data_IF_161641081741
#
_entry.id   IF_161641081741
#
_cell.length_a   1.000
_cell.length_b   1.000
_cell.length_c   1.000
_cell.angle_alpha   90.00
_cell.angle_beta   90.00
_cell.angle_gamma   90.00
#
_symmetry.space_group_name_H-M   'P 1'
#
loop_
_entity.id
_entity.type
_entity.pdbx_description
1 polymer ?
#
# COMPACT_ATOMS: atom_id res chain seq x y z
N UNK A 1 5.60 40.92 12.32
CA UNK A 1 5.67 40.32 11.05
C UNK A 1 6.39 38.66 10.38
N UNK A 2 5.27 37.94 10.21
CA UNK A 2 5.97 36.70 9.61
C UNK A 2 6.84 36.34 8.94
N UNK A 3 8.01 35.69 8.91
CA UNK A 3 8.92 35.34 7.84
C UNK A 3 8.75 35.10 6.57
N UNK A 4 9.12 35.82 5.72
CA UNK A 4 8.55 35.80 4.20
C UNK A 4 9.11 34.60 3.28
N UNK A 5 9.97 32.76 3.78
CA UNK A 5 10.07 32.23 3.06
C UNK A 5 9.63 30.94 3.68
N UNK A 6 8.51 30.47 3.79
CA UNK A 6 7.65 29.63 4.12
C UNK A 6 7.15 29.18 2.32
N UNK A 7 8.03 28.28 1.29
CA UNK A 7 7.65 27.76 0.16
C UNK A 7 6.86 26.94 0.09
N UNK A 8 5.78 26.96 -0.04
CA UNK A 8 4.66 25.31 0.07
C UNK A 8 5.32 24.61 -0.56
N UNK A 9 5.97 23.68 -0.09
CA UNK A 9 6.50 22.12 -1.07
C UNK A 9 5.09 21.39 -1.29
N UNK A 10 4.84 22.12 -2.84
CA UNK A 10 3.80 21.53 -3.60
C UNK A 10 5.25 20.45 -4.13
N UNK A 11 4.94 18.92 -3.96
CA UNK A 11 5.48 18.03 -4.95
C UNK A 11 5.37 18.38 -6.42
N UNK A 12 5.82 18.13 -7.23
CA UNK A 12 5.89 18.38 -9.02
C UNK A 12 4.96 16.93 -8.87
N UNK A 13 3.82 17.04 -8.80
CA UNK A 13 3.08 15.32 -8.92
C UNK A 13 3.50 14.82 -10.63
N UNK A 14 4.14 15.95 -11.57
CA UNK A 14 3.74 15.70 -12.42
C UNK A 14 5.23 15.13 -13.11
N UNK A 15 6.61 15.34 -12.13
CA UNK A 15 8.02 14.99 -12.28
C UNK A 15 7.98 13.35 -11.82
N UNK A 16 7.19 13.03 -11.08
CA UNK A 16 7.28 11.57 -10.83
C UNK A 16 6.99 10.86 -11.90
N UNK A 17 7.54 9.69 -12.31
CA UNK A 17 7.88 8.41 -13.19
C UNK A 17 7.73 7.52 -12.11
N UNK A 18 6.93 6.03 -13.14
CA UNK A 18 6.96 4.88 -12.32
C UNK A 18 8.75 4.07 -12.23
N UNK A 19 9.25 4.25 -13.75
CA UNK A 19 11.02 4.21 -12.97
C UNK A 19 11.42 4.55 -11.87
N UNK A 20 11.43 5.79 -11.27
CA UNK A 20 11.71 6.56 -10.55
C UNK A 20 11.17 6.20 -9.25
N UNK A 21 10.07 5.44 -9.06
CA UNK A 21 9.36 4.68 -8.17
C UNK A 21 10.07 3.13 -8.09
N UNK A 22 10.21 2.76 -9.53
CA UNK A 22 10.91 1.57 -9.10
C UNK A 22 12.39 1.39 -9.09
N UNK A 23 13.02 2.22 -9.23
CA UNK A 23 14.11 2.30 -9.25
C UNK A 23 14.58 2.76 -7.02
N UNK A 24 13.66 3.41 -6.89
CA UNK A 24 13.66 3.70 -5.36
C UNK A 24 13.56 2.34 -4.81
N UNK A 25 12.40 1.97 -5.08
CA UNK A 25 12.30 0.11 -4.26
C UNK A 25 12.92 -0.47 -4.43
N UNK A 26 13.75 -0.85 -5.47
CA UNK A 26 14.82 -1.98 -5.83
C UNK A 26 16.22 -1.49 -5.44
N UNK A 27 16.69 0.10 -5.38
CA UNK A 27 18.13 0.39 -4.81
C UNK A 27 18.17 0.93 -3.17
N UNK A 28 16.70 1.41 -2.28
CA UNK A 28 16.96 1.41 -1.32
C UNK A 28 16.70 0.63 -0.24
N UNK A 29 17.09 0.09 0.61
CA UNK A 29 16.85 -0.64 1.80
C UNK A 29 15.98 -0.34 2.44
N UNK A 30 15.89 1.42 2.68
CA UNK A 30 14.57 1.97 3.31
C UNK A 30 13.37 1.49 2.97
N UNK A 31 13.27 1.44 1.54
CA UNK A 31 11.74 1.16 0.53
C UNK A 31 11.06 0.31 1.44
N UNK A 32 11.69 -1.09 2.20
CA UNK A 32 10.99 -1.82 2.19
C UNK A 32 9.63 -1.57 4.10
N UNK A 33 10.32 -0.65 4.59
CA UNK A 33 10.01 -0.11 5.42
C UNK A 33 8.73 0.89 4.97
N UNK A 34 8.89 1.77 4.28
CA UNK A 34 8.67 2.92 3.41
C UNK A 34 7.78 2.93 2.76
N UNK A 35 7.69 2.13 1.87
CA UNK A 35 6.57 1.58 1.03
C UNK A 35 5.42 1.47 1.69
N UNK A 36 5.12 0.75 2.48
CA UNK A 36 3.78 0.95 3.73
C UNK A 36 3.26 2.42 3.68
N UNK A 37 3.98 3.13 4.51
CA UNK A 37 3.98 4.77 4.25
C UNK A 37 3.39 4.57 3.04
N UNK A 38 3.59 5.21 1.97
CA UNK A 38 3.75 5.52 0.36
C UNK A 38 2.33 4.94 0.03
N UNK A 39 2.04 3.68 -0.13
CA UNK A 39 0.54 3.56 -0.34
C UNK A 39 -0.07 3.74 0.51
N UNK A 40 -0.36 4.03 2.19
CA UNK A 40 -1.29 4.99 2.85
C UNK A 40 -1.73 6.04 2.25
N UNK A 41 -0.77 6.53 1.98
CA UNK A 41 -0.44 8.33 1.62
C UNK A 41 -1.28 8.17 0.20
N UNK A 42 -0.92 7.09 -0.43
CA UNK A 42 -1.88 7.28 -1.57
C UNK A 42 -3.41 6.99 -1.81
N UNK A 43 -3.61 5.83 -0.86
CA UNK A 43 -5.04 5.59 -0.34
C UNK A 43 -5.49 6.64 -0.04
N UNK A 44 -5.31 7.50 1.17
CA UNK A 44 -5.70 8.66 1.70
C UNK A 44 -6.16 9.93 0.79
N UNK A 45 -5.33 9.66 -0.20
CA UNK A 45 -4.99 10.81 -1.19
C UNK A 45 -6.10 10.78 -2.39
N UNK A 46 -6.31 9.56 -2.71
CA UNK A 46 -7.23 9.07 -3.92
C UNK A 46 -8.33 8.21 -3.66
N UNK A 47 -8.90 7.58 -2.55
CA UNK A 47 -9.48 6.94 -2.10
C UNK A 47 -11.02 7.57 -1.82
N UNK A 48 -12.34 6.81 -1.66
CA UNK A 48 -13.38 7.74 -1.34
C UNK A 48 -14.07 6.82 -0.53
N UNK A 49 -14.77 7.69 0.51
CA UNK A 49 -15.45 6.89 1.47
C UNK A 49 -14.69 5.27 2.21
N UNK A 50 -13.40 5.93 2.57
CA UNK A 50 -13.10 4.72 3.04
C UNK A 50 -13.43 5.17 4.87
N UNK A 51 -13.12 3.87 5.37
CA UNK A 51 -13.83 3.72 6.76
C UNK A 51 -12.32 2.90 7.87
N UNK A 52 -11.67 2.56 6.64
CA UNK A 52 -10.23 1.72 7.52
C UNK A 52 -9.66 1.86 6.64
N UNK A 53 -7.98 2.29 6.48
CA UNK A 53 -6.58 2.21 5.84
C UNK A 53 -6.07 1.58 7.16
N UNK A 54 -4.80 0.81 7.15
CA UNK A 54 -3.97 0.34 7.76
C UNK A 54 -2.93 -0.16 7.47
N UNK A 55 -1.69 0.55 6.85
CA UNK A 55 -0.39 -0.22 6.39
C UNK A 55 0.41 0.32 7.76
N UNK A 56 1.03 -0.64 8.20
CA UNK A 56 1.82 -0.49 9.41
C UNK A 56 3.24 -0.12 8.78
N UNK A 57 4.42 0.21 8.87
CA UNK A 57 5.35 1.33 8.43
C UNK A 57 6.41 1.56 9.30
N UNK A 58 7.76 2.20 8.54
CA UNK A 58 8.69 2.36 9.44
C UNK A 58 8.45 1.09 10.90
N UNK A 59 8.99 1.50 11.98
CA UNK A 59 9.40 0.72 13.20
C UNK A 59 8.15 -0.65 13.37
N UNK A 60 6.96 -0.11 12.45
CA UNK A 60 5.55 -1.47 12.86
C UNK A 60 5.84 -2.19 11.64
N UNK A 61 6.18 -2.06 10.45
CA UNK A 61 6.34 -2.91 9.20
C UNK A 61 6.60 -4.18 9.03
N UNK A 62 7.49 -5.11 10.45
CA UNK A 62 7.23 -6.42 10.47
C UNK A 62 6.20 -7.10 11.14
N UNK A 63 5.37 -6.31 11.13
CA UNK A 63 3.88 -6.81 12.20
C UNK A 63 3.20 -8.31 11.35
N UNK A 64 2.81 -8.93 12.43
CA UNK A 64 2.53 -10.26 11.55
C UNK A 64 0.89 -9.86 11.34
N UNK A 65 0.16 -10.75 10.23
CA UNK A 65 -0.75 -10.10 9.43
C UNK A 65 -0.77 -9.49 7.56
N UNK A 66 -1.49 -8.64 7.56
CA UNK A 66 -1.55 -8.21 6.19
C UNK A 66 -0.36 -6.87 6.17
N UNK A 67 0.22 -7.19 4.92
CA UNK A 67 0.36 -5.47 5.01
C UNK A 67 -0.02 -4.49 4.74
N UNK A 68 -1.30 -4.44 4.30
CA UNK A 68 -1.85 -3.48 4.48
C UNK A 68 -3.64 -4.00 4.44
N UNK A 69 -4.42 -3.17 5.00
CA UNK A 69 -5.88 -3.28 5.08
C UNK A 69 -6.57 -2.22 4.47
N UNK A 70 -7.78 -2.36 3.78
CA UNK A 70 -8.72 -1.50 3.27
C UNK A 70 -9.96 -1.76 3.86
N UNK A 71 -11.00 -0.72 4.35
CA UNK A 71 -12.05 -0.72 4.22
C UNK A 71 -12.62 0.47 3.22
N UNK A 72 -13.82 0.50 2.10
CA UNK A 72 -14.17 1.22 1.40
C UNK A 72 -15.14 1.08 1.29
N UNK A 73 -16.09 1.88 1.17
CA UNK A 73 -17.77 2.16 0.89
C UNK A 73 -18.33 2.57 -0.99
N UNK A 74 -17.23 2.84 -1.08
CA UNK A 74 -16.92 3.19 -2.78
C UNK A 74 -15.63 2.46 -3.26
N UNK A 75 -16.21 1.64 -4.61
CA UNK A 75 -14.83 1.37 -4.99
C UNK A 75 -14.30 2.24 -6.04
N UNK A 76 -12.39 2.43 -6.27
CA UNK A 76 -12.21 3.12 -7.76
C UNK A 76 -10.99 2.11 -8.18
N UNK A 77 -10.72 2.57 -9.45
CA UNK A 77 -10.23 1.66 -10.10
C UNK A 77 -8.36 1.15 -9.42
N UNK A 78 -8.42 1.54 -8.52
CA UNK A 78 -7.41 1.50 -7.69
C UNK A 78 -7.65 0.53 -5.75
N UNK A 79 -8.63 1.12 -5.50
CA UNK A 79 -8.88 0.44 -4.40
C UNK A 79 -10.45 -0.12 -4.41
N UNK A 80 -10.30 -1.32 -4.04
CA UNK A 80 -11.67 -1.90 -3.95
C UNK A 80 -13.19 -1.54 -3.45
N UNK A 81 -13.86 -1.64 -3.28
CA UNK A 81 -15.08 -1.54 -2.52
C UNK A 81 -15.28 -3.04 -1.48
N UNK A 82 -15.56 -2.40 -0.41
CA UNK A 82 -15.48 -3.35 1.22
C UNK A 82 -14.14 -3.57 1.46
N UNK A 83 -13.85 -4.81 1.91
CA UNK A 83 -12.84 -5.35 3.02
C UNK A 83 -11.61 -5.68 1.46
N UNK A 84 -10.33 -4.90 1.47
CA UNK A 84 -9.24 -5.72 0.81
C UNK A 84 -7.78 -6.01 2.16
N UNK A 85 -7.34 -7.29 1.36
CA UNK A 85 -6.15 -7.51 2.25
C UNK A 85 -4.73 -7.35 1.36
N UNK A 86 -4.08 -6.67 1.41
CA UNK A 86 -2.93 -6.18 0.50
C UNK A 86 -1.94 -6.51 1.15
N UNK A 87 -0.82 -7.34 0.11
CA UNK A 87 0.10 -7.96 0.33
C UNK A 87 1.50 -7.11 -1.06
N UNK A 88 2.52 -7.04 -0.39
CA UNK A 88 3.71 -6.03 -1.29
C UNK A 88 4.81 -6.61 -0.65
N UNK A 89 5.95 -6.13 -2.02
CA UNK A 89 7.11 -6.20 -1.75
C UNK A 89 8.13 -5.48 -2.79
N UNK A 90 9.58 -5.18 -2.53
CA UNK A 90 10.24 -5.25 -3.57
C UNK A 90 10.90 -5.79 -4.44
N UNK A 91 10.95 -7.38 -4.58
CA UNK A 91 11.34 -8.58 -4.72
C UNK A 91 10.81 -8.77 -6.28
N UNK A 92 12.11 -9.16 -6.96
CA UNK A 92 12.43 -9.18 -8.32
C UNK A 92 11.85 -10.73 -8.94
N UNK A 93 11.27 -11.76 -7.56
CA UNK A 93 10.32 -12.96 -8.16
C UNK A 93 9.21 -13.07 -7.86
N UNK A 94 8.39 -11.89 -8.94
CA UNK A 94 6.77 -11.32 -8.52
C UNK A 94 6.41 -12.37 -8.56
N UNK A 95 5.79 -13.16 -9.72
CA UNK A 95 4.88 -14.67 -9.53
C UNK A 95 4.76 -15.12 -8.42
N UNK A 96 6.42 -15.91 -8.24
CA UNK A 96 6.24 -16.68 -6.76
C UNK A 96 5.90 -16.24 -5.68
N UNK A 97 6.33 -14.70 -5.57
CA UNK A 97 6.07 -14.31 -4.17
C UNK A 97 4.32 -14.23 -4.47
N UNK A 98 3.62 -13.50 -5.27
CA UNK A 98 2.34 -13.55 -5.10
C UNK A 98 1.69 -14.88 -5.21
N UNK A 99 1.79 -15.56 -5.69
CA UNK A 99 0.86 -17.35 -5.33
C UNK A 99 1.31 -17.72 -3.98
N UNK A 100 2.85 -17.31 -3.68
CA UNK A 100 2.77 -17.53 -1.86
C UNK A 100 2.52 -16.39 -1.19
N UNK A 101 2.10 -15.54 -1.21
CA UNK A 101 1.73 -14.49 -0.30
C UNK A 101 -0.02 -14.69 -0.13
N UNK A 102 -0.28 -14.94 -1.34
CA UNK A 102 -2.10 -15.38 -1.87
C UNK A 102 -2.34 -16.79 -1.11
N UNK A 103 -1.70 -17.93 -0.87
CA UNK A 103 -1.50 -19.33 -0.75
C UNK A 103 -1.88 -19.01 1.16
N UNK A 104 -0.73 -17.98 1.33
CA UNK A 104 -0.60 -17.76 3.29
C UNK A 104 -2.38 -16.82 3.41
N UNK A 105 -1.86 -16.05 3.00
CA UNK A 105 -3.55 -15.06 3.16
C UNK A 105 -4.58 -15.63 2.99
N UNK A 106 -5.09 -17.04 2.17
CA UNK A 106 -6.25 -17.66 2.44
C UNK A 106 -6.18 -18.55 3.45
N UNK A 107 -5.35 -19.53 4.08
CA UNK A 107 -5.21 -20.34 5.07
C UNK A 107 -4.92 -19.42 6.36
N UNK A 108 -4.60 -17.94 6.64
CA UNK A 108 -4.88 -17.36 7.56
C UNK A 108 -6.06 -16.38 7.36
N UNK A 109 -6.76 -16.35 6.68
CA UNK A 109 -8.57 -15.84 6.43
C UNK A 109 -9.42 -16.80 6.69
N UNK A 110 -10.36 -16.72 7.48
CA UNK A 110 -11.59 -17.48 7.10
C UNK A 110 -12.41 -17.72 5.75
N UNK A 111 -13.09 -18.19 6.01
CA UNK A 111 -13.97 -18.86 4.78
C UNK A 111 -14.61 -17.54 4.77
N UNK A 112 -15.56 -17.51 5.70
CA UNK A 112 -16.79 -16.29 5.78
C UNK A 112 -15.59 -15.00 5.37
N UNK A 113 -14.71 -14.67 5.90
CA UNK A 113 -14.09 -13.17 5.81
C UNK A 113 -13.50 -12.66 4.32
N UNK A 114 -13.04 -14.35 3.76
CA UNK A 114 -12.67 -14.16 2.54
C UNK A 114 -13.49 -14.05 1.42
N UNK A 115 -14.66 -14.60 1.37
CA UNK A 115 -15.77 -13.98 0.55
C UNK A 115 -16.41 -12.85 0.49
N UNK A 116 -15.90 -11.92 1.24
CA UNK A 116 -16.23 -10.42 0.90
C UNK A 116 -14.97 -9.54 1.28
N UNK A 117 -14.28 -10.06 0.77
CA UNK A 117 -12.75 -9.72 0.90
C UNK A 117 -12.01 -9.77 -0.58
N UNK A 118 -11.23 -8.15 -1.16
CA UNK A 118 -10.56 -8.65 -1.99
C UNK A 118 -8.92 -8.78 -1.96
N UNK A 119 -8.32 -9.29 -2.46
CA UNK A 119 -6.81 -9.88 -2.66
C UNK A 119 -6.07 -8.63 -3.23
N UNK A 120 -5.38 -7.78 -2.94
CA UNK A 120 -4.48 -7.39 -3.88
C UNK A 120 -3.17 -7.41 -3.72
N UNK A 121 -2.52 -7.39 -4.68
CA UNK A 121 -1.13 -7.44 -4.67
C UNK A 121 0.19 -6.26 -5.14
N UNK A 122 1.09 -5.59 -4.96
CA UNK A 122 1.42 -4.50 -5.20
C UNK A 122 3.02 -5.24 -5.25
N UNK A 123 3.76 -4.97 -6.81
CA UNK A 123 5.42 -4.72 -6.56
C UNK A 123 5.64 -4.02 -7.67
#
# INVERSE_FOLDING_TARGET
KISANSKAYVPLFLALKANDIEYWASNNISARTRLPVFLRILINSTGQQLTKVDFPGNDDGERAGWDGFVISDEGSPWIPKGKSGWEFGVTGNVKGKADGDFDKSVKATSDSDRADMTFVFVT
#
